data_IF_794706348045
#
_entry.id   IF_794706348045
#
_cell.length_a   1.000
_cell.length_b   1.000
_cell.length_c   1.000
_cell.angle_alpha   90.00
_cell.angle_beta   90.00
_cell.angle_gamma   90.00
#
_symmetry.space_group_name_H-M   'P 1'
#
loop_
_entity.id
_entity.type
_entity.pdbx_description
1 polymer ?
#
# COMPACT_ATOMS: atom_id res chain seq x y z
N UNK A 1 5.19 20.42 6.55
CA UNK A 1 4.40 19.27 5.73
C UNK A 1 4.51 17.69 6.85
N UNK A 2 2.93 16.80 6.96
CA UNK A 2 2.89 16.25 7.60
C UNK A 2 3.21 15.06 6.65
N UNK A 3 4.09 14.37 6.39
CA UNK A 3 4.20 12.93 5.96
C UNK A 3 3.28 12.16 5.93
N UNK A 4 2.23 11.78 4.20
CA UNK A 4 1.08 11.41 3.90
C UNK A 4 1.40 9.80 3.89
N UNK A 5 1.22 9.05 4.73
CA UNK A 5 1.42 7.96 4.79
C UNK A 5 0.17 7.06 4.21
N UNK A 6 0.36 6.48 2.91
CA UNK A 6 -0.59 5.45 2.14
C UNK A 6 -0.48 4.08 2.24
N UNK A 7 -1.76 3.81 2.37
CA UNK A 7 -1.45 1.71 2.48
C UNK A 7 -2.38 1.79 1.40
N UNK A 8 -1.54 0.51 0.87
CA UNK A 8 -2.05 -0.05 -0.30
C UNK A 8 -1.93 -1.11 -0.47
N UNK A 9 -2.52 -1.77 -1.08
CA UNK A 9 -2.84 -3.83 -0.81
C UNK A 9 -3.02 -3.89 -2.41
N UNK A 10 -2.18 -4.74 -2.85
CA UNK A 10 -2.20 -5.50 -4.31
C UNK A 10 -1.62 -6.59 -4.61
N UNK A 11 -1.32 -7.24 -5.67
CA UNK A 11 -0.52 -8.26 -6.03
C UNK A 11 0.72 -7.67 -6.31
N UNK A 12 1.69 -8.98 -5.46
CA UNK A 12 3.24 -8.62 -6.10
C UNK A 12 3.47 -9.51 -7.73
N UNK A 13 4.00 -8.85 -8.62
CA UNK A 13 4.20 -9.26 -9.57
C UNK A 13 5.78 -9.39 -10.03
N UNK A 14 6.33 -8.45 -9.52
CA UNK A 14 7.94 -8.53 -9.87
C UNK A 14 8.58 -8.01 -8.16
N UNK A 15 9.76 -8.69 -7.83
CA UNK A 15 10.57 -8.08 -7.09
C UNK A 15 12.60 -8.45 -7.56
N UNK A 16 12.76 -7.59 -7.29
CA UNK A 16 14.67 -7.28 -7.23
C UNK A 16 15.35 -6.79 -5.84
N UNK A 17 15.81 -8.41 -5.71
CA UNK A 17 16.68 -8.40 -4.40
C UNK A 17 17.83 -7.14 -4.39
N UNK A 18 18.25 -7.06 -5.64
CA UNK A 18 19.64 -6.16 -6.00
C UNK A 18 19.11 -4.40 -5.75
N UNK A 19 18.26 -4.70 -6.11
CA UNK A 19 17.60 -2.60 -6.21
C UNK A 19 16.69 -2.70 -4.97
N UNK A 20 16.48 -3.59 -4.15
CA UNK A 20 15.09 -3.64 -3.69
C UNK A 20 14.02 -2.91 -4.04
N UNK A 21 13.70 -3.73 -5.42
CA UNK A 21 12.52 -2.51 -5.88
C UNK A 21 11.15 -3.59 -5.77
N UNK A 22 10.23 -3.76 -5.31
CA UNK A 22 8.96 -4.61 -5.66
C UNK A 22 8.02 -4.05 -6.71
N UNK A 23 7.30 -4.54 -7.47
CA UNK A 23 6.52 -4.19 -8.30
C UNK A 23 4.56 -4.89 -8.52
N UNK A 24 3.74 -4.30 -8.21
CA UNK A 24 2.74 -4.28 -7.52
C UNK A 24 1.55 -4.01 -8.74
N UNK A 25 0.51 -4.64 -9.19
CA UNK A 25 -0.63 -4.58 -10.00
C UNK A 25 -1.76 -4.17 -9.58
N UNK A 26 -2.32 -3.20 -9.92
CA UNK A 26 -3.91 -2.80 -9.44
C UNK A 26 -4.58 -2.75 -11.04
N UNK A 27 -5.32 -3.66 -11.13
CA UNK A 27 -5.65 -3.55 -12.75
C UNK A 27 -4.82 -3.85 -13.61
N UNK A 28 -4.65 -2.77 -14.43
CA UNK A 28 -3.89 -2.64 -15.76
C UNK A 28 -2.81 -1.02 -14.87
N UNK A 29 -2.67 -1.09 -13.67
CA UNK A 29 -1.52 -0.08 -13.35
C UNK A 29 -0.54 -0.57 -12.77
N UNK A 30 0.54 -0.57 -12.92
CA UNK A 30 2.18 -1.28 -12.21
C UNK A 30 2.84 0.16 -11.29
N UNK A 31 2.34 -0.59 -9.87
CA UNK A 31 3.27 0.40 -9.08
C UNK A 31 4.86 0.04 -8.53
N UNK A 32 5.49 0.70 -8.30
CA UNK A 32 6.87 0.23 -7.83
C UNK A 32 6.90 0.79 -6.54
N UNK A 33 7.16 -0.50 -5.71
CA UNK A 33 7.81 -0.26 -4.26
C UNK A 33 9.16 -0.48 -4.01
N UNK A 34 9.69 0.88 -3.35
CA UNK A 34 11.39 0.63 -2.40
C UNK A 34 10.67 -0.01 -1.25
N UNK A 35 11.44 -1.27 -1.22
CA UNK A 35 11.52 -1.97 0.06
C UNK A 35 12.59 -2.27 0.50
N UNK A 36 13.70 -1.08 0.33
CA UNK A 36 14.64 -1.26 1.56
C UNK A 36 15.01 -0.87 3.23
N UNK A 37 13.97 -0.36 3.08
CA UNK A 37 13.74 -0.08 4.73
C UNK A 37 12.51 -1.29 5.31
N UNK A 38 12.08 -2.58 4.37
CA UNK A 38 11.24 -3.29 4.77
C UNK A 38 12.44 -4.31 5.03
N UNK A 39 13.12 -4.98 6.76
CA UNK A 39 13.18 -6.18 7.20
C UNK A 39 12.98 -7.12 7.30
N UNK A 40 13.37 -8.38 6.63
CA UNK A 40 12.98 -9.90 7.01
C UNK A 40 12.03 -10.03 6.35
N UNK A 41 11.44 -9.61 5.07
CA UNK A 41 10.47 -10.37 3.81
C UNK A 41 10.84 -11.07 3.16
N UNK A 42 10.63 -12.42 2.70
CA UNK A 42 10.67 -13.47 1.66
C UNK A 42 9.81 -13.06 0.84
N UNK A 43 9.44 -12.09 -0.04
CA UNK A 43 8.63 -11.77 -0.46
C UNK A 43 8.07 -13.12 -1.86
N UNK A 44 7.06 -13.21 -1.68
CA UNK A 44 6.27 -14.45 -3.12
C UNK A 44 5.72 -13.51 -3.93
N UNK A 45 6.21 -14.15 -5.17
CA UNK A 45 5.66 -13.71 -6.63
C UNK A 45 4.40 -14.29 -6.56
N UNK A 46 3.22 -13.09 -7.31
CA UNK A 46 1.90 -13.81 -7.53
C UNK A 46 0.69 -13.97 -5.79
N UNK A 47 1.46 -13.62 -4.87
CA UNK A 47 0.70 -13.15 -3.48
C UNK A 47 0.65 -11.83 -3.44
N UNK A 48 -0.22 -11.70 -2.16
CA UNK A 48 -0.80 -10.26 -2.30
C UNK A 48 -0.63 -9.60 -0.74
N UNK A 49 0.35 -8.81 -1.11
CA UNK A 49 0.48 -7.76 0.02
C UNK A 49 -0.28 -6.65 0.10
N UNK A 50 0.20 -6.51 1.42
CA UNK A 50 -0.37 -4.75 2.01
C UNK A 50 1.00 -3.85 2.39
N UNK A 51 1.12 -2.78 1.89
CA UNK A 51 2.20 -2.27 1.90
C UNK A 51 1.87 -0.44 3.04
N UNK A 52 2.38 -0.34 3.99
CA UNK A 52 2.52 1.57 4.33
C UNK A 52 3.67 1.91 4.22
N UNK A 53 3.42 3.31 3.74
CA UNK A 53 4.37 3.98 2.81
C UNK A 53 4.40 5.28 2.59
N UNK A 54 5.43 6.20 2.58
CA UNK A 54 5.39 7.28 1.70
C UNK A 54 5.43 7.26 0.09
N UNK A 55 4.13 8.12 -0.77
CA UNK A 55 4.25 8.09 -1.74
C UNK A 55 4.72 9.22 -2.77
N UNK A 56 5.78 8.99 -3.26
CA UNK A 56 6.66 9.96 -4.05
C UNK A 56 6.34 10.22 -5.59
N UNK A 57 5.33 11.07 -5.63
CA UNK A 57 5.47 11.27 -7.37
C UNK A 57 6.39 12.26 -8.10
N UNK A 58 7.49 11.40 -8.75
CA UNK A 58 8.47 11.92 -9.44
C UNK A 58 7.76 13.00 -11.16
N UNK A 59 8.43 13.95 -11.80
CA UNK A 59 8.34 14.94 -12.76
C UNK A 59 7.58 13.82 -13.76
N UNK A 60 8.14 12.78 -14.07
CA UNK A 60 7.78 12.20 -15.41
C UNK A 60 6.89 11.30 -15.11
N UNK A 61 5.76 11.54 -13.97
CA UNK A 61 4.68 10.32 -13.93
C UNK A 61 4.68 9.10 -13.27
N UNK A 62 5.92 9.30 -13.07
CA UNK A 62 6.52 7.55 -12.64
C UNK A 62 6.41 7.82 -10.60
N UNK A 63 5.47 7.22 -10.26
CA UNK A 63 5.06 6.89 -8.54
C UNK A 63 5.99 6.05 -7.85
N UNK A 64 6.64 6.35 -7.35
CA UNK A 64 7.10 5.27 -6.15
C UNK A 64 6.42 5.13 -4.73
N UNK A 65 6.09 4.04 -4.25
CA UNK A 65 6.07 3.86 -2.47
C UNK A 65 7.12 3.40 -2.13
N UNK A 66 7.87 4.03 -1.07
CA UNK A 66 9.02 4.31 -0.14
C UNK A 66 8.21 3.20 1.19
N UNK A 67 7.99 1.96 1.41
CA UNK A 67 7.61 0.96 1.85
C UNK A 67 8.45 1.18 3.40
N UNK A 68 7.41 1.59 4.51
CA UNK A 68 8.09 1.30 5.63
C UNK A 68 7.52 0.17 6.72
N UNK A 69 6.74 -0.32 5.85
CA UNK A 69 5.73 -1.49 6.64
C UNK A 69 5.22 -2.24 5.34
N UNK A 70 5.80 -3.77 5.19
CA UNK A 70 5.64 -4.48 4.65
C UNK A 70 4.55 -6.19 4.86
N UNK A 71 3.32 -6.22 4.54
CA UNK A 71 3.20 -7.52 4.73
C UNK A 71 2.65 -8.37 4.06
N UNK A 72 2.66 -9.89 3.92
CA UNK A 72 2.10 -10.77 2.89
C UNK A 72 0.55 -11.02 3.56
N UNK A 73 -0.48 -11.00 2.87
CA UNK A 73 -1.91 -10.64 3.28
C UNK A 73 -2.78 -12.33 2.92
N UNK A 74 -2.17 -13.18 2.36
CA UNK A 74 -2.68 -14.42 1.13
C UNK A 74 -3.74 -15.21 2.66
N UNK A 75 -4.97 -15.12 2.12
CA UNK A 75 -5.48 -15.54 3.38
C UNK A 75 -6.96 -14.87 4.00
N UNK A 76 -6.56 -13.45 3.68
CA UNK A 76 -7.54 -12.71 4.28
C UNK A 76 -8.80 -12.17 3.70
N UNK A 77 -9.94 -12.33 3.87
CA UNK A 77 -10.81 -12.26 3.14
C UNK A 77 -10.79 -10.20 2.96
N UNK A 78 -10.63 -10.36 1.43
CA UNK A 78 -10.46 -8.86 0.81
C UNK A 78 -11.78 -8.78 0.62
N UNK A 79 -12.68 -8.94 0.54
CA UNK A 79 -13.83 -8.05 0.41
C UNK A 79 -14.20 -7.68 1.63
N UNK A 80 -14.20 -8.86 3.40
CA UNK A 80 -14.67 -8.21 4.00
C UNK A 80 -14.28 -7.44 4.50
N UNK A 81 -12.24 -7.07 4.12
CA UNK A 81 -11.46 -6.33 4.81
C UNK A 81 -11.96 -4.21 3.71
N UNK A 82 -12.24 -4.72 2.91
CA UNK A 82 -12.61 -3.39 2.39
C UNK A 82 -13.94 -2.97 2.85
N UNK A 83 -14.73 -3.47 2.84
CA UNK A 83 -16.14 -3.20 3.52
C UNK A 83 -15.98 -2.67 5.15
N UNK A 84 -15.18 -3.24 5.86
CA UNK A 84 -15.10 -2.69 7.14
C UNK A 84 -13.65 -1.34 6.78
N UNK A 85 -12.93 -0.83 5.80
CA UNK A 85 -12.17 0.33 5.30
C UNK A 85 -13.43 1.06 5.22
N UNK A 86 -14.77 0.72 4.21
CA UNK A 86 -15.34 2.00 4.03
C UNK A 86 -16.17 2.15 5.42
N UNK A 87 -16.87 1.36 6.26
CA UNK A 87 -17.49 1.52 7.51
C UNK A 87 -17.05 2.51 8.52
N UNK A 88 -15.31 2.20 8.07
CA UNK A 88 -14.03 3.14 9.19
C UNK A 88 -14.21 4.35 8.70
N UNK A 89 -13.89 4.42 7.56
CA UNK A 89 -13.83 6.00 6.53
C UNK A 89 -15.29 6.72 6.81
N UNK A 90 -16.56 5.96 6.60
CA UNK A 90 -18.19 6.47 7.16
C UNK A 90 -17.98 7.07 8.30
N UNK A 91 -17.15 6.44 9.24
CA UNK A 91 -17.59 6.59 10.82
C UNK A 91 -16.67 7.89 11.40
N UNK A 92 -15.29 8.13 10.79
CA UNK A 92 -14.63 8.92 10.64
C UNK A 92 -15.18 10.40 9.86
N UNK A 93 -15.82 10.40 8.75
CA UNK A 93 -16.23 11.43 8.41
C UNK A 93 -17.68 12.30 8.90
N UNK A 94 -18.08 11.03 9.48
CA UNK A 94 -19.25 11.33 10.60
C UNK A 94 -18.63 12.21 11.45
N UNK A 95 -18.00 11.60 12.35
CA UNK A 95 -17.05 12.42 13.53
C UNK A 95 -16.55 13.28 13.16
N UNK A 96 -15.47 13.92 12.22
CA UNK A 96 -14.76 14.92 11.96
C UNK A 96 -16.29 16.17 11.60
N UNK A 97 -16.61 15.87 11.05
CA UNK A 97 -18.27 16.47 10.55
C UNK A 97 -18.82 17.38 11.57
N UNK A 98 -19.00 16.55 12.98
CA UNK A 98 -19.34 16.53 14.20
C UNK A 98 -18.43 17.72 14.87
N UNK A 99 -17.44 18.08 14.65
CA UNK A 99 -16.33 18.88 15.35
C UNK A 99 -16.59 19.90 14.86
N UNK A 100 -16.67 20.30 13.70
CA UNK A 100 -16.56 21.62 12.87
C UNK A 100 -17.85 22.21 13.59
N UNK A 101 -18.89 22.04 13.25
CA UNK A 101 -20.47 22.37 13.90
C UNK A 101 -20.68 22.80 15.12
#
# INVERSE_FOLDING_TARGET
MEPHLELLESRLVEYSVETAMAVIVDGNVNLKIDTQHLRELSFRIGSIYQFIGELLVQSDNEATLQARVGRNVDGIDLNLYHQSLQLLRQFQADHFNKRTN
#
